data_IF_805190748133
#
_entry.id   IF_805190748133
#
_cell.length_a   1.000
_cell.length_b   1.000
_cell.length_c   1.000
_cell.angle_alpha   90.00
_cell.angle_beta   90.00
_cell.angle_gamma   90.00
#
_symmetry.space_group_name_H-M   'P 1'
#
loop_
_entity.id
_entity.type
_entity.pdbx_description
1 polymer ?
#
# COMPACT_ATOMS: atom_id res chain seq x y z
N UNK A 1 -6.61 -4.67 17.33
CA UNK A 1 -7.15 -5.43 16.11
C UNK A 1 -6.35 -6.47 15.99
N UNK A 2 -5.16 -6.81 16.72
CA UNK A 2 -4.28 -8.31 16.82
C UNK A 2 -5.06 -9.27 17.84
N UNK A 3 -5.43 -8.49 19.23
CA UNK A 3 -6.20 -9.71 20.46
C UNK A 3 -7.83 -9.84 19.79
N UNK A 4 -8.12 -8.82 18.82
CA UNK A 4 -9.37 -8.89 19.02
C UNK A 4 -10.19 -9.72 17.85
N UNK A 5 -8.84 -10.09 16.93
CA UNK A 5 -9.37 -11.14 15.55
C UNK A 5 -8.46 -12.42 16.14
N UNK A 6 -7.84 -12.50 17.21
CA UNK A 6 -6.88 -13.31 17.48
C UNK A 6 -5.42 -13.65 16.72
N UNK A 7 -5.09 -12.65 16.35
CA UNK A 7 -4.14 -12.84 14.96
C UNK A 7 -3.09 -12.94 15.65
N UNK A 8 -1.90 -13.85 15.28
CA UNK A 8 -0.44 -14.11 15.64
C UNK A 8 0.65 -12.94 15.67
N UNK A 9 1.10 -12.06 16.92
CA UNK A 9 1.84 -11.06 16.50
C UNK A 9 3.00 -11.38 15.65
N UNK A 10 3.51 -12.43 15.41
CA UNK A 10 4.53 -12.94 15.41
C UNK A 10 4.53 -13.05 13.48
N UNK A 11 3.13 -13.48 12.97
CA UNK A 11 3.00 -13.64 11.56
C UNK A 11 2.34 -11.97 11.12
N UNK A 12 1.97 -11.44 12.26
CA UNK A 12 1.51 -9.65 11.35
C UNK A 12 3.30 -9.09 11.38
N UNK A 13 4.19 -9.13 12.30
CA UNK A 13 5.21 -8.70 11.99
C UNK A 13 5.57 -9.05 11.32
N UNK A 14 5.94 -10.10 10.68
CA UNK A 14 6.79 -10.92 9.73
C UNK A 14 5.79 -10.53 8.09
N UNK A 15 4.59 -10.48 8.52
CA UNK A 15 4.47 -10.01 6.76
C UNK A 15 4.32 -8.77 6.54
N UNK A 16 4.07 -7.71 7.97
CA UNK A 16 4.35 -6.06 7.78
C UNK A 16 6.02 -5.93 7.50
N UNK A 17 7.09 -6.72 8.18
CA UNK A 17 8.64 -6.97 7.19
C UNK A 17 8.82 -7.25 5.93
N UNK A 18 7.80 -8.28 5.32
CA UNK A 18 7.80 -8.65 3.80
C UNK A 18 7.37 -7.53 3.28
N UNK A 19 6.16 -6.76 3.50
CA UNK A 19 5.84 -6.19 2.98
C UNK A 19 6.50 -4.33 2.49
N UNK A 20 7.05 -4.28 3.41
CA UNK A 20 8.62 -3.14 3.77
C UNK A 20 9.33 -3.63 3.05
N UNK A 21 9.80 -4.56 2.66
CA UNK A 21 11.23 -5.08 1.79
C UNK A 21 10.46 -4.77 0.44
N UNK A 22 9.02 -5.23 -0.04
CA UNK A 22 8.73 -5.02 -1.49
C UNK A 22 8.55 -3.46 -1.68
N UNK A 23 9.17 -2.94 -0.81
CA UNK A 23 8.30 -1.17 -1.75
C UNK A 23 9.43 -0.93 -2.11
N UNK A 24 9.60 -0.52 -3.46
CA UNK A 24 11.11 0.01 -3.59
C UNK A 24 11.51 1.13 -3.48
N UNK A 25 12.69 1.20 -3.29
CA UNK A 25 13.57 2.72 -3.23
C UNK A 25 13.23 4.05 -4.20
N UNK A 26 12.13 4.15 -4.40
CA UNK A 26 11.40 5.35 -5.01
C UNK A 26 11.66 6.57 -4.61
N UNK A 27 11.72 7.78 -5.07
CA UNK A 27 11.87 8.99 -4.76
C UNK A 27 10.04 9.29 -3.52
N UNK A 28 8.91 8.72 -4.26
CA UNK A 28 7.55 9.03 -3.42
C UNK A 28 7.25 7.55 -3.08
N UNK A 29 6.75 6.95 -4.25
CA UNK A 29 5.94 6.06 -3.40
C UNK A 29 6.99 4.67 -3.18
N UNK A 30 6.95 4.88 -2.16
CA UNK A 30 7.85 4.10 -0.97
C UNK A 30 7.36 3.58 0.21
N UNK A 31 8.05 3.10 0.74
CA UNK A 31 7.39 2.42 2.39
C UNK A 31 7.69 3.29 3.08
N UNK A 32 7.69 4.62 3.36
CA UNK A 32 7.70 6.05 4.02
C UNK A 32 6.24 6.53 3.19
N UNK A 33 5.98 6.57 2.22
CA UNK A 33 4.47 7.22 1.90
C UNK A 33 3.41 5.69 2.75
N UNK A 34 3.91 4.84 2.47
CA UNK A 34 2.94 3.71 3.03
C UNK A 34 2.23 3.66 4.18
N UNK A 35 3.68 4.12 5.42
CA UNK A 35 3.43 4.25 6.18
C UNK A 35 2.77 5.73 6.76
N UNK A 36 2.92 6.73 6.10
CA UNK A 36 2.26 8.10 6.06
C UNK A 36 0.59 7.95 5.90
N UNK A 37 0.29 6.93 4.61
CA UNK A 37 -0.84 6.52 4.80
C UNK A 37 -1.52 5.87 5.41
N UNK A 38 -1.18 4.91 5.89
CA UNK A 38 -1.67 4.17 7.22
C UNK A 38 -2.05 5.32 8.29
N UNK A 39 -0.71 5.83 8.36
CA UNK A 39 -0.71 6.90 9.81
C UNK A 39 -2.03 7.67 9.69
N UNK A 40 -1.82 8.37 8.54
CA UNK A 40 -3.11 9.77 8.15
C UNK A 40 -5.13 8.86 8.25
N UNK A 41 -4.88 7.23 7.75
CA UNK A 41 -5.92 7.13 7.77
C UNK A 41 -6.26 6.47 9.12
N UNK A 42 -5.99 6.34 9.86
CA UNK A 42 -5.72 5.44 11.08
C UNK A 42 -6.06 6.83 12.20
N UNK A 43 -5.75 8.09 12.26
CA UNK A 43 -6.14 9.27 12.64
C UNK A 43 -7.49 9.72 11.94
N UNK A 44 -7.65 9.85 10.61
CA UNK A 44 -9.08 9.85 10.31
C UNK A 44 -10.10 9.03 10.92
N UNK A 45 -9.93 7.67 10.79
CA UNK A 45 -10.59 6.99 11.45
C UNK A 45 -11.18 6.79 12.88
N UNK A 46 -10.65 7.71 13.93
CA UNK A 46 -10.30 8.11 14.97
C UNK A 46 -11.27 9.61 14.98
N UNK A 47 -11.60 10.25 13.78
CA UNK A 47 -12.11 11.68 14.11
C UNK A 47 -13.58 11.45 14.38
N UNK A 48 -13.82 12.27 15.87
CA UNK A 48 -15.02 12.14 16.43
C UNK A 48 -16.23 12.02 15.68
N UNK A 49 -16.49 12.34 14.15
CA UNK A 49 -17.53 12.04 13.49
C UNK A 49 -17.81 10.71 12.63
N UNK A 50 -16.15 10.26 12.56
CA UNK A 50 -16.05 8.41 12.11
C UNK A 50 -16.34 7.47 13.16
N UNK A 51 -16.21 7.93 14.50
CA UNK A 51 -16.37 7.19 15.48
C UNK A 51 -17.35 6.21 15.67
N UNK A 52 -17.03 4.91 15.99
CA UNK A 52 -18.24 4.41 15.75
C UNK A 52 -19.22 3.80 14.31
N UNK A 53 -18.79 4.09 13.34
CA UNK A 53 -19.53 3.99 11.82
C UNK A 53 -18.66 2.93 11.80
N UNK A 54 -17.40 2.76 11.67
CA UNK A 54 -17.09 0.85 10.73
C UNK A 54 -17.03 -0.03 12.00
N UNK A 55 -17.17 -1.18 11.67
CA UNK A 55 -16.87 -1.70 12.51
C UNK A 55 -15.17 -2.70 12.67
N UNK A 56 -14.69 -3.20 13.84
CA UNK A 56 -13.45 -3.41 13.38
C UNK A 56 -13.26 -3.99 12.23
N UNK A 57 -13.58 -4.85 11.40
CA UNK A 57 -12.99 -5.78 10.28
C UNK A 57 -13.36 -4.59 9.10
N UNK A 58 -13.74 -3.46 9.15
CA UNK A 58 -13.39 -2.67 7.99
C UNK A 58 -12.74 -1.33 7.86
N UNK A 59 -12.44 -1.08 9.67
CA UNK A 59 -11.24 -0.59 10.09
C UNK A 59 -9.83 -1.31 9.90
N UNK A 60 -9.77 -2.61 9.97
CA UNK A 60 -8.44 -3.60 9.97
C UNK A 60 -8.21 -3.68 8.27
N UNK A 61 -8.66 -3.91 7.62
CA UNK A 61 -9.03 -3.94 6.18
C UNK A 61 -8.64 -2.44 5.56
N UNK A 62 -9.09 -1.42 5.93
CA UNK A 62 -8.63 0.08 5.24
C UNK A 62 -7.36 0.39 5.65
N UNK A 63 -6.85 -0.19 7.29
CA UNK A 63 -5.60 0.05 7.53
C UNK A 63 -4.35 -1.24 7.02
N UNK A 64 -4.61 -2.26 6.47
CA UNK A 64 -4.13 -3.09 5.81
C UNK A 64 -4.30 -2.84 4.35
N UNK A 65 -5.15 -2.56 3.41
CA UNK A 65 -5.02 -2.16 2.59
C UNK A 65 -4.28 -0.66 2.17
N UNK A 66 -4.22 0.37 2.80
CA UNK A 66 -3.44 1.25 3.30
C UNK A 66 -1.89 0.92 2.98
N UNK A 67 -1.67 -0.31 4.18
CA UNK A 67 0.05 -0.84 4.22
C UNK A 67 0.30 -1.44 2.53
N UNK A 68 -0.32 -1.98 2.07
CA UNK A 68 -0.36 -2.74 0.99
C UNK A 68 -0.06 -1.89 -0.87
N UNK A 69 -0.92 -0.91 -0.62
CA UNK A 69 -1.58 -0.60 -1.67
C UNK A 69 -0.67 0.15 -3.12
N UNK A 70 0.43 0.51 -2.53
CA UNK A 70 1.87 1.02 -3.41
C UNK A 70 2.83 -0.35 -3.27
N UNK A 71 2.86 -1.35 -2.95
CA UNK A 71 3.90 -2.44 -3.00
C UNK A 71 4.22 -2.61 -4.50
N UNK A 72 5.47 -2.63 -4.91
CA UNK A 72 6.45 -3.09 -5.83
C UNK A 72 6.13 -1.57 -6.59
N UNK A 73 5.64 -0.35 -6.26
CA UNK A 73 5.51 0.78 -7.50
C UNK A 73 6.59 1.10 -8.20
N UNK A 74 6.82 1.21 -9.41
CA UNK A 74 8.15 1.56 -10.00
C UNK A 74 8.58 3.10 -10.13
N UNK A 75 7.86 3.92 -9.50
CA UNK A 75 7.95 5.03 -9.49
C UNK A 75 7.44 5.61 -10.82
N UNK A 76 7.05 5.17 -11.85
CA UNK A 76 6.29 5.72 -12.77
C UNK A 76 5.09 5.32 -12.90
N UNK A 77 4.43 6.49 -13.32
CA UNK A 77 3.04 6.46 -13.55
C UNK A 77 2.43 5.36 -14.53
N UNK A 78 0.87 4.65 -15.23
CA UNK A 78 0.62 4.04 -15.67
C UNK A 78 0.64 4.81 -16.92
N UNK A 79 0.77 6.02 -17.05
CA UNK A 79 1.06 6.33 -18.78
C UNK A 79 2.21 5.87 -19.11
N UNK A 80 3.20 6.38 -18.27
CA UNK A 80 4.77 6.48 -18.71
C UNK A 80 4.81 4.71 -19.12
N UNK A 81 4.05 3.92 -18.50
CA UNK A 81 4.52 2.71 -18.80
C UNK A 81 3.96 1.83 -20.13
N UNK A 82 2.67 2.16 -20.33
CA UNK A 82 1.75 1.90 -21.66
C UNK A 82 2.93 2.56 -22.73
N UNK A 83 3.06 3.59 -22.57
CA UNK A 83 3.80 4.61 -23.77
C UNK A 83 4.93 4.15 -24.12
N UNK A 84 5.62 3.69 -23.21
CA UNK A 84 7.34 3.00 -23.10
C UNK A 84 6.98 1.60 -23.54
N UNK A 85 5.87 0.73 -23.35
CA UNK A 85 5.81 -0.63 -23.73
C UNK A 85 5.06 -0.38 -24.68
N UNK A 86 4.56 0.01 -25.30
CA UNK A 86 4.04 0.68 -26.94
C UNK A 86 5.11 0.70 -27.45
N UNK A 87 5.86 1.74 -27.34
CA UNK A 87 6.82 2.46 -28.41
C UNK A 87 8.70 1.58 -28.34
N UNK A 88 8.60 0.49 -27.22
CA UNK A 88 9.69 -0.55 -27.39
C UNK A 88 9.03 -1.71 -28.09
N UNK A 89 7.59 -1.83 -28.02
CA UNK A 89 7.03 -2.75 -29.27
C UNK A 89 7.27 -2.15 -30.72
N UNK A 90 6.82 -1.53 -31.11
CA UNK A 90 7.05 -0.57 -32.38
C UNK A 90 8.12 -0.11 -32.87
N UNK A 91 9.67 -0.09 -31.68
CA UNK A 91 11.09 0.00 -32.71
C UNK A 91 11.09 -1.48 -32.95
N UNK A 92 10.77 -2.36 -32.06
CA UNK A 92 11.01 -4.20 -32.54
C UNK A 92 10.43 -4.61 -34.19
N UNK A 93 9.27 -3.83 -34.42
CA UNK A 93 8.78 -4.19 -35.54
C UNK A 93 8.85 -3.63 -36.56
N UNK A 94 10.36 -2.47 -36.30
CA UNK A 94 10.62 -1.24 -37.18
C UNK A 94 11.76 -1.89 -37.53
N UNK A 95 12.82 -2.79 -37.53
CA UNK A 95 13.73 -3.34 -37.29
C UNK A 95 14.35 -4.80 -37.97
#
# INVERSE_FOLDING_TARGET
>A
MIKRFGLSEVTIIRYMNLVEEHYRAVPYHNRVHAADVVQSTHILLNAQALTSVFTDLEVLAVLFACAIHDVDHPGLTNQYLINTSKSLIIQNISG
#
